data_IF_317941095076
#
_entry.id   IF_317941095076
#
_cell.length_a   1.000
_cell.length_b   1.000
_cell.length_c   1.000
_cell.angle_alpha   90.00
_cell.angle_beta   90.00
_cell.angle_gamma   90.00
#
_symmetry.space_group_name_H-M   'P 1'
#
loop_
_entity.id
_entity.type
_entity.pdbx_description
1 polymer ?
#
# COMPACT_ATOMS: atom_id res chain seq x y z
N UNK A 1 12.84 -3.90 8.90
CA UNK A 1 13.19 -4.94 7.69
C UNK A 1 14.30 -5.20 7.07
N UNK A 2 15.07 -3.82 6.84
CA UNK A 2 16.43 -3.96 6.52
C UNK A 2 17.39 -4.24 6.98
N UNK A 3 17.39 -3.65 8.41
CA UNK A 3 18.53 -4.08 9.37
C UNK A 3 18.22 -5.73 10.16
N UNK A 4 17.39 -6.17 9.82
CA UNK A 4 17.13 -7.39 10.16
C UNK A 4 17.61 -8.39 9.08
N UNK A 5 17.23 -7.85 7.17
CA UNK A 5 18.08 -8.72 6.50
C UNK A 5 19.47 -8.48 6.07
N UNK A 6 19.99 -7.49 6.58
CA UNK A 6 21.57 -6.94 7.16
C UNK A 6 22.04 -8.12 8.12
N UNK A 7 21.26 -8.60 9.42
CA UNK A 7 21.65 -9.35 10.51
C UNK A 7 21.58 -10.64 10.37
N UNK A 8 20.57 -10.93 9.68
CA UNK A 8 20.67 -12.39 9.15
C UNK A 8 21.51 -13.09 8.27
N UNK A 9 21.69 -12.07 7.17
CA UNK A 9 22.63 -12.50 5.97
C UNK A 9 23.56 -10.82 5.63
N UNK A 10 24.83 -11.16 6.65
CA UNK A 10 26.03 -10.25 6.61
C UNK A 10 26.51 -10.49 5.45
N UNK A 11 26.49 -9.44 4.71
CA UNK A 11 27.30 -9.51 3.47
C UNK A 11 28.63 -8.85 3.44
N UNK A 12 29.66 -9.57 3.31
CA UNK A 12 30.99 -8.54 3.59
C UNK A 12 30.92 -7.31 2.38
N UNK A 13 31.89 -6.73 2.61
CA UNK A 13 31.68 -5.30 2.13
C UNK A 13 32.82 -5.08 0.88
N UNK A 14 33.51 -6.29 0.87
CA UNK A 14 34.60 -6.55 -0.87
C UNK A 14 35.78 -7.18 0.41
N UNK A 15 36.97 -7.27 -0.71
CA UNK A 15 37.88 -7.88 0.06
C UNK A 15 39.09 -6.96 1.00
N UNK A 16 39.48 -7.52 1.97
CA UNK A 16 40.24 -6.48 2.38
C UNK A 16 41.67 -6.29 1.28
N UNK A 17 42.06 -4.95 1.30
CA UNK A 17 43.05 -4.46 1.07
C UNK A 17 44.09 -4.89 1.50
N UNK A 18 45.34 -5.77 0.37
CA UNK A 18 46.56 -6.00 0.84
C UNK A 18 47.03 -5.23 -0.37
N UNK A 19 48.12 -4.54 -0.08
CA UNK A 19 49.50 -3.80 -0.32
C UNK A 19 50.44 -4.46 -1.82
N UNK A 20 50.90 -5.74 -1.32
CA UNK A 20 51.12 -6.80 -1.80
C UNK A 20 50.67 -7.38 -2.42
N UNK A 21 49.10 -6.99 -3.27
CA UNK A 21 48.78 -8.35 -4.28
C UNK A 21 48.16 -7.20 -4.88
N UNK A 22 48.58 -7.39 -6.80
CA UNK A 22 47.65 -6.33 -6.95
C UNK A 22 46.49 -6.52 -7.09
N UNK A 23 45.57 -5.54 -7.21
CA UNK A 23 43.93 -5.72 -7.19
C UNK A 23 43.25 -6.32 -8.53
N UNK A 24 42.68 -7.52 -8.43
CA UNK A 24 41.62 -8.49 -8.62
C UNK A 24 40.81 -7.47 -9.59
N UNK A 25 40.07 -7.66 -10.77
CA UNK A 25 38.94 -7.30 -11.38
C UNK A 25 37.84 -7.34 -10.52
N UNK A 26 37.36 -5.80 -9.58
CA UNK A 26 36.40 -6.36 -8.79
C UNK A 26 35.48 -5.58 -9.31
N UNK A 27 34.02 -5.78 -9.45
CA UNK A 27 32.95 -5.39 -10.10
C UNK A 27 32.49 -4.18 -9.06
N UNK A 28 32.38 -3.07 -9.28
CA UNK A 28 32.09 -2.07 -8.16
C UNK A 28 30.48 -2.47 -7.37
N UNK A 29 30.35 -1.86 -6.27
CA UNK A 29 29.16 -1.79 -5.73
C UNK A 29 28.04 -2.02 -6.64
N UNK A 30 26.57 -2.06 -6.23
CA UNK A 30 25.30 -2.37 -7.06
C UNK A 30 24.95 -1.06 -7.80
N UNK A 31 25.21 0.00 -6.85
CA UNK A 31 24.83 1.42 -7.56
C UNK A 31 25.76 2.44 -8.51
N UNK A 32 26.31 1.74 -9.06
CA UNK A 32 27.53 1.88 -9.85
C UNK A 32 27.72 0.99 -10.77
N UNK A 33 27.22 -0.03 -10.77
CA UNK A 33 27.23 -1.22 -11.91
C UNK A 33 26.93 -0.50 -13.02
N UNK A 34 25.88 0.09 -13.32
CA UNK A 34 25.27 0.80 -14.28
C UNK A 34 25.95 1.73 -14.99
N UNK A 35 26.49 2.34 -14.37
CA UNK A 35 28.13 3.82 -15.01
C UNK A 35 29.00 2.45 -15.29
N UNK A 36 29.51 1.66 -14.56
CA UNK A 36 30.42 0.63 -15.05
C UNK A 36 30.39 -0.23 -16.03
N UNK A 37 28.70 -0.45 -16.41
CA UNK A 37 28.38 -1.53 -17.97
C UNK A 37 28.84 -0.11 -19.15
N UNK A 38 28.72 1.05 -19.28
CA UNK A 38 28.95 2.11 -20.08
C UNK A 38 30.18 2.10 -20.08
N UNK A 39 31.32 2.28 -19.09
CA UNK A 39 32.59 2.09 -19.53
C UNK A 39 33.36 0.88 -19.66
N UNK A 40 32.56 -0.25 -19.65
CA UNK A 40 33.24 -1.61 -20.02
C UNK A 40 32.30 -1.79 -22.00
N UNK A 41 32.06 -0.43 -22.63
CA UNK A 41 31.86 -0.83 -23.75
C UNK A 41 32.56 -0.40 -24.88
N UNK A 42 34.11 0.17 -24.31
CA UNK A 42 35.16 0.47 -25.18
C UNK A 42 34.41 1.45 -25.60
N UNK A 43 33.60 2.11 -25.67
CA UNK A 43 33.53 3.80 -26.21
C UNK A 43 34.18 5.11 -26.00
N UNK A 44 33.54 6.26 -25.81
CA UNK A 44 34.82 6.97 -25.67
C UNK A 44 34.46 6.99 -23.54
N UNK A 45 35.83 7.45 -23.23
CA UNK A 45 34.99 7.19 -21.75
C UNK A 45 34.83 8.03 -21.20
N UNK A 46 34.80 9.47 -21.73
CA UNK A 46 34.09 10.91 -21.73
C UNK A 46 33.19 10.51 -21.73
N UNK A 47 32.19 10.34 -22.63
CA UNK A 47 31.25 10.11 -22.88
C UNK A 47 30.17 9.54 -22.50
N UNK A 48 30.82 8.27 -22.16
CA UNK A 48 30.81 6.87 -21.31
C UNK A 48 30.33 7.31 -19.97
N UNK A 49 31.33 7.86 -19.33
CA UNK A 49 32.08 7.89 -17.87
C UNK A 49 31.38 9.30 -17.26
N UNK A 50 31.30 10.08 -18.34
CA UNK A 50 30.76 11.31 -17.83
C UNK A 50 29.63 12.39 -18.84
N UNK A 51 29.34 11.98 -19.59
CA UNK A 51 28.27 13.02 -20.45
C UNK A 51 27.04 12.40 -20.03
N UNK A 52 27.07 11.07 -20.32
CA UNK A 52 25.98 10.67 -20.48
C UNK A 52 25.05 10.56 -18.74
N UNK A 53 26.18 10.26 -18.07
CA UNK A 53 25.73 9.88 -16.30
C UNK A 53 25.29 11.98 -15.93
N UNK A 54 26.24 12.82 -16.41
CA UNK A 54 25.82 14.03 -16.19
C UNK A 54 24.75 14.62 -16.89
N UNK A 55 24.21 13.85 -18.40
CA UNK A 55 22.55 14.17 -18.84
C UNK A 55 21.88 13.42 -18.36
N UNK A 56 21.80 12.20 -18.43
CA UNK A 56 20.79 11.69 -16.89
C UNK A 56 20.24 13.12 -15.84
N UNK A 57 21.54 12.63 -15.09
CA UNK A 57 21.64 13.72 -13.13
C UNK A 57 20.72 15.01 -14.16
N UNK A 58 21.14 15.55 -15.35
CA UNK A 58 20.69 17.53 -15.34
C UNK A 58 19.13 16.95 -15.82
N UNK A 59 18.61 15.97 -16.69
CA UNK A 59 17.29 15.72 -16.61
C UNK A 59 16.48 15.26 -15.21
N UNK A 60 16.83 14.93 -14.30
CA UNK A 60 16.37 14.66 -13.02
C UNK A 60 16.19 15.87 -12.47
N UNK A 61 17.33 16.75 -12.52
CA UNK A 61 17.19 18.07 -11.65
C UNK A 61 16.80 19.11 -12.57
N UNK A 62 16.08 19.25 -14.07
CA UNK A 62 15.16 19.74 -14.54
C UNK A 62 13.51 19.02 -14.42
N UNK A 63 13.34 17.99 -14.06
CA UNK A 63 12.35 17.79 -13.90
C UNK A 63 11.09 18.43 -13.74
N UNK A 64 11.24 18.92 -11.91
CA UNK A 64 10.17 19.76 -11.35
C UNK A 64 10.02 20.93 -12.27
N UNK A 65 10.86 21.65 -13.62
CA UNK A 65 10.72 22.69 -13.88
C UNK A 65 9.71 22.34 -15.10
N UNK A 66 10.66 21.01 -15.66
CA UNK A 66 9.63 20.76 -17.24
C UNK A 66 8.25 19.84 -16.77
N UNK A 67 7.52 19.69 -15.48
CA UNK A 67 6.57 18.98 -15.09
C UNK A 67 5.78 20.36 -14.57
N UNK A 68 4.72 20.55 -15.72
CA UNK A 68 3.79 21.77 -15.86
C UNK A 68 2.27 21.03 -15.48
N UNK A 69 2.21 19.75 -14.88
CA UNK A 69 1.14 18.92 -14.94
C UNK A 69 0.60 19.66 -13.41
N UNK A 70 -0.82 19.99 -13.46
CA UNK A 70 -1.67 20.81 -12.20
C UNK A 70 -2.26 19.46 -11.54
N UNK A 71 -2.43 18.13 -11.56
CA UNK A 71 -2.36 17.36 -10.92
C UNK A 71 -1.38 16.29 -10.33
N UNK A 72 -1.47 15.74 -9.56
CA UNK A 72 0.22 15.08 -9.08
C UNK A 72 0.14 13.01 -8.97
N UNK A 73 -1.42 12.95 -9.13
CA UNK A 73 -1.33 11.59 -9.91
C UNK A 73 -0.81 11.59 -10.82
N UNK A 74 0.12 10.13 -10.46
CA UNK A 74 0.89 9.63 -11.99
C UNK A 74 0.10 9.40 -13.44
N UNK A 75 -1.29 8.59 -12.88
CA UNK A 75 -2.36 8.49 -14.15
C UNK A 75 -2.46 10.14 -15.22
N UNK A 76 -2.03 10.95 -14.03
CA UNK A 76 -2.87 12.15 -14.54
C UNK A 76 -1.30 12.95 -15.51
N UNK A 77 -0.74 12.25 -14.97
CA UNK A 77 0.95 13.22 -15.70
C UNK A 77 1.53 11.65 -16.83
N UNK A 78 0.36 11.39 -17.85
CA UNK A 78 0.98 10.36 -18.42
C UNK A 78 2.54 10.33 -19.45
N UNK A 79 3.09 11.31 -20.19
CA UNK A 79 4.38 11.84 -20.59
C UNK A 79 5.28 11.69 -19.57
N UNK A 80 5.28 12.29 -18.37
CA UNK A 80 6.52 12.27 -17.69
C UNK A 80 6.20 11.11 -16.40
N UNK A 81 4.89 10.25 -16.49
CA UNK A 81 5.10 9.13 -15.75
C UNK A 81 5.97 7.84 -16.97
N UNK A 82 5.87 8.55 -18.15
CA UNK A 82 6.17 7.14 -19.08
C UNK A 82 7.96 7.66 -18.95
N UNK A 83 8.51 8.52 -19.08
CA UNK A 83 9.61 9.35 -18.92
C UNK A 83 10.51 8.28 -18.12
N UNK A 84 10.25 8.42 -16.43
CA UNK A 84 9.97 8.34 -15.10
C UNK A 84 10.30 6.59 -15.03
N UNK A 85 9.09 5.58 -15.81
CA UNK A 85 9.23 4.56 -15.76
C UNK A 85 10.19 3.93 -16.61
N UNK A 86 9.76 4.29 -18.28
CA UNK A 86 11.48 4.24 -19.20
C UNK A 86 12.64 4.70 -18.45
N UNK A 87 13.08 5.83 -17.62
CA UNK A 87 14.23 6.41 -16.76
C UNK A 87 15.39 4.87 -16.30
N UNK A 88 13.85 3.99 -15.01
CA UNK A 88 14.23 3.18 -14.27
C UNK A 88 14.10 1.69 -14.85
N UNK A 89 13.59 1.59 -16.01
CA UNK A 89 13.84 0.23 -16.73
C UNK A 89 15.34 0.58 -17.31
N UNK A 90 15.84 1.56 -18.09
CA UNK A 90 17.24 1.55 -18.02
C UNK A 90 17.72 1.42 -17.13
N UNK A 91 17.77 2.10 -16.02
CA UNK A 91 18.22 1.66 -14.91
C UNK A 91 18.78 0.49 -14.80
N UNK A 92 17.86 -0.46 -14.00
CA UNK A 92 17.69 -1.56 -14.00
C UNK A 92 18.52 -2.78 -15.21
N UNK A 93 18.11 -2.09 -16.43
CA UNK A 93 18.31 -3.27 -17.07
C UNK A 93 19.94 -2.98 -17.66
N UNK A 94 20.22 -1.71 -17.44
CA UNK A 94 22.00 -1.26 -16.94
C UNK A 94 22.90 -2.22 -16.01
N UNK A 95 21.83 -1.64 -14.78
CA UNK A 95 22.55 -2.39 -13.82
C UNK A 95 22.67 -4.09 -14.36
N UNK A 96 22.03 -4.51 -14.49
CA UNK A 96 22.20 -6.07 -14.67
C UNK A 96 22.90 -6.27 -15.80
N UNK A 97 23.26 -5.66 -16.57
CA UNK A 97 24.58 -5.45 -17.55
C UNK A 97 25.73 -5.42 -17.16
N UNK A 98 25.67 -4.36 -16.05
CA UNK A 98 26.81 -4.17 -15.19
C UNK A 98 27.42 -5.21 -14.79
N UNK A 99 26.94 -6.11 -13.73
CA UNK A 99 26.93 -7.01 -13.60
C UNK A 99 27.33 -8.59 -13.89
N UNK A 100 26.89 -8.44 -15.29
CA UNK A 100 26.81 -9.99 -16.34
C UNK A 100 28.22 -9.63 -16.90
N UNK A 101 28.65 -10.84 -16.88
CA UNK A 101 30.60 -11.79 -17.58
C UNK A 101 29.48 -12.92 -17.46
N UNK A 102 30.14 -13.44 -19.64
CA UNK A 102 29.56 -14.11 -19.93
C UNK A 102 30.06 -15.90 -19.15
N UNK A 103 29.88 -16.61 -18.48
CA UNK A 103 30.42 -17.80 -18.06
C UNK A 103 31.37 -18.55 -18.52
N UNK A 104 31.70 -18.75 -19.81
CA UNK A 104 32.98 -19.32 -20.38
C UNK A 104 33.88 -18.81 -19.65
N UNK A 105 34.69 -20.15 -19.26
CA UNK A 105 35.85 -19.66 -18.53
C UNK A 105 37.27 -20.09 -19.43
N UNK A 106 36.60 -20.45 -20.79
CA UNK A 106 37.86 -20.62 -21.77
C UNK A 106 38.39 -19.24 -22.60
N UNK A 107 37.30 -18.11 -22.02
CA UNK A 107 37.76 -16.84 -22.57
C UNK A 107 38.33 -15.81 -21.46
N UNK A 108 39.46 -15.19 -21.70
CA UNK A 108 40.28 -14.43 -21.03
C UNK A 108 39.06 -13.09 -19.84
N UNK A 109 38.76 -13.29 -18.79
CA UNK A 109 38.52 -12.62 -17.90
C UNK A 109 38.53 -10.92 -18.48
N UNK A 110 39.61 -10.23 -18.76
CA UNK A 110 39.87 -9.21 -19.41
C UNK A 110 38.52 -8.93 -20.62
N UNK A 111 38.61 -10.16 -21.96
CA UNK A 111 37.88 -10.12 -22.80
C UNK A 111 36.22 -10.41 -21.73
N UNK A 112 36.11 -11.13 -21.44
CA UNK A 112 34.78 -11.18 -21.01
C UNK A 112 34.08 -9.85 -20.18
N UNK A 113 35.06 -9.32 -19.73
CA UNK A 113 34.53 -8.06 -19.01
C UNK A 113 33.85 -6.96 -19.98
N UNK A 114 34.46 -7.08 -21.21
CA UNK A 114 34.23 -6.05 -22.86
C UNK A 114 32.76 -6.57 -22.60
N UNK A 115 31.51 -5.57 -22.60
CA UNK A 115 30.26 -5.38 -23.32
C UNK A 115 30.48 -5.06 -24.78
N UNK A 116 29.50 -5.89 -25.47
CA UNK A 116 29.46 -5.55 -26.83
C UNK A 116 28.50 -3.67 -27.25
N UNK A 117 28.97 -2.85 -27.76
CA UNK A 117 28.31 -1.60 -27.68
C UNK A 117 26.80 -1.71 -28.72
N UNK A 118 27.05 -2.49 -29.84
CA UNK A 118 25.77 -2.78 -30.36
C UNK A 118 24.59 -3.40 -29.89
N UNK A 119 25.18 -4.40 -28.77
CA UNK A 119 24.08 -5.08 -27.97
C UNK A 119 23.65 -4.24 -27.02
N UNK A 120 24.34 -4.25 -26.11
CA UNK A 120 23.65 -2.84 -25.04
C UNK A 120 23.03 -1.65 -25.65
N UNK A 121 23.62 -0.93 -26.57
CA UNK A 121 22.66 0.04 -27.14
C UNK A 121 21.79 -0.63 -27.79
N UNK A 122 21.33 -1.18 -28.51
CA UNK A 122 19.97 -1.85 -28.91
C UNK A 122 19.17 -2.45 -28.24
N UNK A 123 19.28 -2.86 -27.11
CA UNK A 123 18.55 -3.50 -26.21
C UNK A 123 18.32 -1.98 -25.48
N UNK A 124 18.90 -1.11 -24.91
CA UNK A 124 18.77 0.03 -24.64
C UNK A 124 17.34 0.63 -25.44
N UNK A 125 17.86 1.17 -26.83
CA UNK A 125 16.42 1.73 -27.72
C UNK A 125 15.73 1.08 -28.14
N UNK A 126 15.87 0.03 -27.78
CA UNK A 126 14.57 -1.29 -27.68
C UNK A 126 13.54 -1.23 -27.00
N UNK A 127 13.91 -0.75 -25.32
CA UNK A 127 13.26 -0.80 -24.13
C UNK A 127 12.80 0.69 -24.31
N UNK A 128 13.09 1.93 -25.16
CA UNK A 128 12.31 2.99 -24.82
C UNK A 128 11.09 2.79 -25.39
N UNK A 129 10.97 2.14 -26.46
CA UNK A 129 9.33 2.71 -27.08
C UNK A 129 8.50 1.34 -25.78
N UNK A 130 9.02 0.12 -25.82
CA UNK A 130 8.84 -0.44 -25.10
C UNK A 130 8.22 -0.62 -23.50
N UNK A 131 8.73 -0.04 -22.96
CA UNK A 131 8.56 0.83 -21.38
C UNK A 131 7.85 1.83 -21.45
N UNK A 132 7.81 2.79 -22.59
CA UNK A 132 6.95 4.06 -22.97
C UNK A 132 5.70 3.95 -23.14
N UNK A 133 5.52 2.88 -24.49
CA UNK A 133 4.15 2.43 -25.11
C UNK A 133 3.85 1.67 -23.91
N UNK A 134 4.05 1.28 -23.39
CA UNK A 134 3.77 -0.15 -21.96
C UNK A 134 3.10 0.75 -21.01
N UNK A 135 3.80 2.29 -20.81
CA UNK A 135 3.13 2.86 -19.32
C UNK A 135 2.10 3.48 -19.93
N UNK A 136 1.86 4.07 -20.98
CA UNK A 136 0.83 4.75 -21.40
C UNK A 136 -0.07 4.22 -21.70
N UNK A 137 -0.37 2.56 -22.04
CA UNK A 137 -1.12 1.71 -22.44
C UNK A 137 -2.13 1.38 -20.72
N UNK A 138 -0.81 1.32 -19.61
CA UNK A 138 -1.39 0.76 -18.82
C UNK A 138 -2.01 2.05 -18.21
N UNK A 139 -1.48 3.24 -18.22
CA UNK A 139 -2.10 4.42 -17.69
C UNK A 139 -3.54 4.85 -18.32
N UNK A 140 -4.11 4.36 -20.13
CA UNK A 140 -4.86 4.34 -20.37
C UNK A 140 -5.76 2.87 -19.82
N UNK A 141 -5.49 2.30 -19.57
CA UNK A 141 -6.64 0.73 -19.23
C UNK A 141 -6.70 1.24 -17.54
N UNK A 142 -5.67 2.07 -16.76
CA UNK A 142 -6.45 2.45 -15.11
C UNK A 142 -7.03 3.78 -15.26
N UNK A 143 -7.46 4.55 -16.73
CA UNK A 143 -8.61 5.37 -16.51
C UNK A 143 -9.74 4.91 -16.61
N UNK A 144 -9.37 3.62 -17.48
CA UNK A 144 -11.07 3.22 -17.94
C UNK A 144 -11.34 2.50 -16.71
N UNK A 145 -10.75 1.64 -16.20
CA UNK A 145 -11.23 0.50 -15.14
C UNK A 145 -11.51 1.72 -14.03
N UNK A 146 -10.98 2.83 -13.57
CA UNK A 146 -11.67 3.63 -13.23
C UNK A 146 -12.98 4.57 -13.54
N UNK A 147 -13.02 4.99 -14.68
CA UNK A 147 -14.55 5.24 -15.26
C UNK A 147 -15.43 4.24 -15.29
N UNK A 148 -14.91 2.74 -15.32
CA UNK A 148 -16.35 2.01 -15.81
C UNK A 148 -16.24 1.54 -13.98
N UNK A 149 -15.55 1.85 -12.44
CA UNK A 149 -16.25 1.73 -11.79
C UNK A 149 -16.57 2.62 -11.26
N UNK A 150 -16.69 3.74 -11.33
CA UNK A 150 -17.32 4.74 -11.45
C UNK A 150 -19.20 4.85 -11.64
N UNK A 151 -18.63 4.08 -12.96
CA UNK A 151 -19.95 4.07 -13.61
C UNK A 151 -21.02 3.11 -12.63
N UNK A 152 -20.14 1.77 -12.68
CA UNK A 152 -20.89 0.93 -11.68
C UNK A 152 -21.01 1.38 -10.57
N UNK A 153 -20.69 2.26 -9.64
CA UNK A 153 -20.86 2.45 -8.29
C UNK A 153 -22.23 3.15 -8.78
N UNK A 154 -22.23 4.45 -9.44
CA UNK A 154 -23.44 5.14 -9.76
C UNK A 154 -24.63 4.43 -10.06
N UNK A 155 -24.42 3.29 -10.99
CA UNK A 155 -25.50 2.36 -11.46
C UNK A 155 -25.56 0.69 -11.01
N UNK A 156 -24.70 0.48 -9.61
CA UNK A 156 -25.27 -0.21 -8.88
C UNK A 156 -25.90 -0.78 -7.96
N UNK A 157 -26.54 -1.78 -7.54
CA UNK A 157 -27.43 -1.75 -6.34
C UNK A 157 -26.85 -0.91 -5.26
N UNK A 158 -27.55 -0.20 -4.68
CA UNK A 158 -27.29 1.07 -3.14
C UNK A 158 -27.31 0.43 -2.11
N UNK A 159 -28.13 -0.94 -2.43
CA UNK A 159 -27.89 -2.05 -1.01
C UNK A 159 -26.67 -2.70 -1.41
N UNK A 160 -25.41 -2.78 -0.82
CA UNK A 160 -24.88 -3.34 -0.69
C UNK A 160 -25.22 -4.87 0.25
N UNK A 161 -25.02 -5.76 -0.02
CA UNK A 161 -25.22 -6.78 1.06
C UNK A 161 -24.34 -6.87 2.09
N UNK A 162 -24.99 -6.06 3.50
CA UNK A 162 -23.79 -6.22 4.62
C UNK A 162 -23.87 -7.88 5.11
N UNK A 163 -23.00 -8.27 5.54
CA UNK A 163 -22.96 -9.39 5.81
C UNK A 163 -22.98 -9.30 7.12
N UNK A 164 -24.12 -9.49 8.04
CA UNK A 164 -24.63 -9.76 9.16
C UNK A 164 -24.56 -11.28 9.87
N UNK A 165 -23.61 -11.78 10.06
CA UNK A 165 -23.41 -12.87 10.86
C UNK A 165 -23.98 -12.86 12.34
N UNK A 166 -24.69 -13.70 12.28
CA UNK A 166 -25.38 -14.31 13.51
C UNK A 166 -24.69 -14.03 15.06
N UNK A 167 -25.18 -13.64 16.22
CA UNK A 167 -24.27 -13.48 17.09
C UNK A 167 -23.73 -15.34 17.52
N UNK A 168 -25.08 -16.20 17.33
CA UNK A 168 -24.79 -17.80 17.58
C UNK A 168 -23.31 -18.08 16.75
N UNK A 169 -23.52 -17.74 15.35
CA UNK A 169 -22.70 -18.22 14.08
C UNK A 169 -21.16 -17.77 14.67
N UNK A 170 -20.85 -16.59 15.01
CA UNK A 170 -19.53 -15.65 15.66
C UNK A 170 -19.05 -16.92 16.82
N UNK A 171 -19.83 -16.87 17.38
CA UNK A 171 -19.44 -17.62 18.91
C UNK A 171 -18.95 -18.82 18.20
N UNK A 172 -19.54 -19.35 17.32
CA UNK A 172 -19.10 -20.79 17.20
C UNK A 172 -17.82 -20.54 16.33
N UNK A 173 -17.97 -19.53 15.22
CA UNK A 173 -16.69 -19.47 14.79
C UNK A 173 -15.42 -18.92 15.46
N UNK A 174 -15.52 -18.59 16.31
CA UNK A 174 -14.19 -18.01 17.52
C UNK A 174 -14.07 -19.37 18.52
N UNK A 175 -15.35 -20.21 18.77
CA UNK A 175 -14.60 -21.53 18.94
C UNK A 175 -13.91 -22.06 18.34
N UNK A 176 -14.23 -22.25 17.07
CA UNK A 176 -13.27 -23.27 15.88
C UNK A 176 -12.44 -22.40 15.83
N UNK A 177 -12.13 -21.27 15.90
CA UNK A 177 -11.12 -20.60 14.83
C UNK A 177 -10.10 -20.99 16.11
N UNK A 178 -10.24 -20.91 17.57
CA UNK A 178 -9.28 -21.10 18.59
C UNK A 178 -9.35 -22.37 19.33
N UNK A 179 -10.27 -23.33 18.50
CA UNK A 179 -9.81 -24.80 18.71
C UNK A 179 -8.33 -24.89 17.49
N UNK A 180 -8.68 -24.63 16.04
CA UNK A 180 -7.77 -24.89 15.32
C UNK A 180 -6.45 -24.32 15.88
N UNK A 181 -6.56 -23.10 16.03
CA UNK A 181 -4.93 -22.27 16.70
C UNK A 181 -4.34 -23.23 17.40
N UNK A 182 -5.02 -23.76 18.92
CA UNK A 182 -4.27 -24.72 19.44
C UNK A 182 -3.66 -26.12 18.97
N UNK A 183 -4.76 -26.46 17.82
CA UNK A 183 -3.92 -27.83 17.20
C UNK A 183 -2.86 -27.06 16.22
N UNK A 184 -2.77 -25.74 15.69
CA UNK A 184 -1.69 -25.14 14.78
C UNK A 184 -0.47 -24.99 16.01
N UNK A 185 -0.72 -24.66 17.11
CA UNK A 185 0.87 -24.83 17.49
C UNK A 185 1.01 -26.15 18.20
N UNK A 186 0.20 -26.64 18.30
CA UNK A 186 1.05 -28.52 18.77
C UNK A 186 1.50 -28.95 17.29
N UNK A 187 1.08 -28.74 16.42
CA UNK A 187 1.49 -29.00 14.83
C UNK A 187 2.55 -28.13 15.14
N UNK A 188 2.90 -27.24 15.05
CA UNK A 188 4.09 -26.49 14.99
C UNK A 188 5.08 -26.92 15.79
N UNK A 189 4.91 -27.58 17.18
CA UNK A 189 5.76 -27.66 18.50
C UNK A 189 6.12 -28.89 17.84
N UNK A 190 5.39 -29.32 17.65
CA UNK A 190 5.85 -31.23 17.04
C UNK A 190 6.26 -31.18 16.02
N UNK A 191 6.56 -30.01 14.98
CA UNK A 191 7.44 -30.15 13.61
C UNK A 191 8.85 -29.61 13.94
N UNK A 192 8.85 -28.78 15.38
CA UNK A 192 10.43 -27.87 15.64
C UNK A 192 10.89 -29.27 16.29
N UNK A 193 10.06 -30.35 17.05
CA UNK A 193 11.39 -31.02 17.78
C UNK A 193 11.15 -32.23 16.87
N UNK A 194 10.74 -32.77 15.33
CA UNK A 194 11.12 -33.15 14.45
C UNK A 194 11.94 -32.60 13.86
N UNK A 195 12.67 -31.37 14.14
CA UNK A 195 13.71 -31.04 13.02
C UNK A 195 13.40 -30.19 11.70
N UNK A 196 11.77 -30.44 11.18
CA UNK A 196 11.04 -30.16 10.39
C UNK A 196 11.37 -28.54 10.38
N UNK A 197 12.14 -27.72 10.03
CA UNK A 197 12.58 -26.09 10.70
C UNK A 197 11.55 -25.84 9.62
N UNK A 198 11.46 -25.83 8.12
CA UNK A 198 10.75 -25.22 6.74
C UNK A 198 9.10 -25.54 7.05
N UNK A 199 8.53 -26.72 8.12
CA UNK A 199 7.25 -27.22 7.85
C UNK A 199 6.97 -26.46 9.95
N UNK A 200 8.13 -26.06 10.33
CA UNK A 200 7.23 -25.11 11.44
C UNK A 200 7.25 -24.01 11.14
N UNK A 201 7.92 -22.49 10.16
CA UNK A 201 7.97 -21.95 9.86
C UNK A 201 6.48 -21.63 9.27
N UNK A 202 6.73 -22.48 8.00
CA UNK A 202 5.29 -22.34 7.19
C UNK A 202 3.93 -22.39 8.02
N UNK A 203 4.14 -23.29 9.19
CA UNK A 203 2.69 -23.21 9.95
C UNK A 203 3.10 -21.90 10.94
N UNK A 204 4.15 -21.88 10.98
CA UNK A 204 4.16 -20.42 12.66
C UNK A 204 3.49 -19.22 11.13
N UNK A 205 3.33 -19.40 10.01
CA UNK A 205 2.97 -18.48 9.27
C UNK A 205 1.13 -18.62 9.19
N UNK A 206 0.80 -19.89 9.55
CA UNK A 206 -0.96 -19.85 9.45
C UNK A 206 -1.08 -19.48 10.55
N UNK A 207 -0.33 -19.98 11.70
CA UNK A 207 -0.61 -19.45 13.05
C UNK A 207 -1.15 -17.74 13.41
N UNK A 208 -0.35 -17.23 12.54
CA UNK A 208 -0.32 -15.95 12.50
C UNK A 208 -1.61 -15.64 11.74
N UNK A 209 -1.61 -15.50 10.39
CA UNK A 209 -2.89 -15.49 9.73
C UNK A 209 -4.16 -15.92 10.68
N UNK A 210 -4.39 -17.02 10.61
CA UNK A 210 -5.89 -17.59 11.68
C UNK A 210 -5.99 -16.91 12.88
N UNK A 211 -4.66 -16.35 13.57
CA UNK A 211 -4.92 -14.61 14.88
C UNK A 211 -5.19 -14.01 14.32
N UNK A 212 -4.92 -13.06 12.81
CA UNK A 212 -5.40 -12.19 12.88
C UNK A 212 -6.84 -12.53 12.07
N UNK A 213 -7.11 -13.42 11.28
CA UNK A 213 -8.86 -13.45 11.47
C UNK A 213 -9.36 -13.83 12.86
N UNK A 214 -9.01 -14.45 13.50
CA UNK A 214 -9.81 -15.03 14.92
C UNK A 214 -10.15 -13.41 15.72
N UNK A 215 -9.02 -12.25 15.70
CA UNK A 215 -9.10 -11.35 15.75
C UNK A 215 -10.15 -10.51 15.70
N UNK A 216 -10.07 -10.50 14.13
CA UNK A 216 -11.24 -9.51 13.25
C UNK A 216 -12.53 -9.66 13.58
N UNK A 217 -12.82 -11.16 13.28
CA UNK A 217 -13.62 -11.94 13.98
C UNK A 217 -14.34 -11.37 15.18
N UNK A 218 -13.62 -11.52 16.34
CA UNK A 218 -13.78 -11.00 17.91
C UNK A 218 -14.01 -9.85 18.00
N UNK A 219 -13.61 -8.81 17.06
CA UNK A 219 -13.48 -7.48 17.00
C UNK A 219 -15.08 -6.91 16.68
N UNK A 220 -15.57 -7.81 15.39
CA UNK A 220 -16.65 -8.13 14.79
C UNK A 220 -17.91 -8.16 15.90
N UNK A 221 -17.31 -9.32 16.55
CA UNK A 221 -18.73 -9.73 17.37
C UNK A 221 -18.89 -8.58 18.73
N UNK A 222 -17.54 -7.86 18.99
CA UNK A 222 -18.01 -7.20 20.40
C UNK A 222 -18.56 -5.85 19.57
N UNK A 223 -18.22 -5.30 18.36
CA UNK A 223 -19.00 -3.91 17.42
C UNK A 223 -21.00 -4.22 17.30
N UNK A 224 -20.97 -5.89 17.35
CA UNK A 224 -22.19 -6.60 17.14
C UNK A 224 -23.57 -6.45 18.96
N UNK A 225 -21.89 -6.69 19.51
CA UNK A 225 -23.05 -7.07 21.31
C UNK A 225 -23.65 -6.07 21.43
N UNK A 226 -22.84 -4.67 21.53
CA UNK A 226 -22.98 -3.21 21.44
C UNK A 226 -24.49 -2.93 20.94
N UNK A 227 -24.93 -4.00 19.90
CA UNK A 227 -26.23 -2.95 19.35
C UNK A 227 -27.82 -3.61 20.05
N UNK A 228 -27.24 -4.88 20.41
CA UNK A 228 -28.34 -5.34 21.35
C UNK A 228 -28.68 -5.16 22.84
N UNK A 229 -29.88 -4.91 22.93
CA UNK A 229 -30.70 -3.95 23.97
C UNK A 229 -30.43 -5.35 25.06
N UNK A 230 -29.89 -4.17 26.49
CA UNK A 230 -30.11 -4.88 27.69
C UNK A 230 -31.29 -5.59 27.81
N UNK A 231 -31.27 -7.11 28.49
CA UNK A 231 -32.41 -7.23 29.65
C UNK A 231 -32.64 -6.61 30.36
N UNK A 232 -34.35 -6.46 30.74
CA UNK A 232 -34.65 -5.54 31.81
C UNK A 232 -34.23 -6.04 33.11
N UNK A 233 -33.88 -5.37 34.04
CA UNK A 233 -33.60 -5.78 35.66
C UNK A 233 -34.45 -6.88 36.62
N UNK A 234 -33.65 -8.03 36.63
CA UNK A 234 -35.21 -8.77 37.31
C UNK A 234 -35.72 -7.74 38.13
N UNK A 235 -36.67 -7.60 38.69
CA UNK A 235 -37.62 -7.53 39.83
C UNK A 235 -37.00 -8.45 41.26
N UNK A 236 -36.52 -7.99 42.09
CA UNK A 236 -36.01 -8.77 43.53
C UNK A 236 -37.85 -9.31 44.05
N UNK A 237 -37.36 -10.68 44.30
CA UNK A 237 -39.31 -11.20 44.50
C UNK A 237 -38.68 -11.18 46.59
N UNK A 238 -39.36 -10.07 47.22
CA UNK A 238 -39.91 -10.78 48.55
C UNK A 238 -40.82 -10.69 49.03
N UNK A 239 -41.03 -12.21 49.24
CA UNK A 239 -42.70 -12.62 49.59
C UNK A 239 -42.32 -12.58 51.15
N UNK A 240 -42.61 -11.88 52.24
CA UNK A 240 -43.36 -11.62 53.66
C UNK A 240 -44.36 -10.65 53.92
N UNK A 241 -45.85 -11.41 53.74
CA UNK A 241 -46.69 -11.35 55.13
C UNK A 241 -47.75 -11.89 54.90
N UNK A 242 -48.14 -12.84 56.03
CA UNK A 242 -49.15 -13.64 56.07
C UNK A 242 -50.68 -12.64 56.74
N UNK A 243 -51.83 -13.28 56.11
CA UNK A 243 -53.41 -13.11 56.84
C UNK A 243 -53.90 -11.53 56.62
N UNK A 244 -55.13 -11.61 56.24
CA UNK A 244 -56.48 -10.43 56.40
C UNK A 244 -57.46 -10.89 55.62
N UNK A 245 -58.17 -11.73 55.84
CA UNK A 245 -59.74 -11.84 55.31
C UNK A 245 -60.15 -11.31 53.78
N UNK A 246 -60.85 -11.88 52.89
CA UNK A 246 -61.58 -11.96 52.20
C UNK A 246 -62.97 -11.17 52.77
N UNK A 247 -63.88 -10.93 52.19
CA UNK A 247 -64.81 -10.66 50.58
C UNK A 247 -65.05 -9.40 50.16
N UNK A 248 -65.85 -9.71 48.79
CA UNK A 248 -66.72 -9.28 48.50
C UNK A 248 -66.67 -7.80 47.15
N UNK A 249 -67.32 -8.18 46.05
CA UNK A 249 -68.46 -7.38 44.72
C UNK A 249 -68.32 -5.91 44.69
N UNK A 250 -68.71 -6.29 43.48
CA UNK A 250 -69.22 -5.00 42.45
C UNK A 250 -68.60 -3.45 42.02
N UNK A 251 -68.70 -3.35 40.89
CA UNK A 251 -69.57 -3.39 40.00
C UNK A 251 -68.52 -2.26 39.05
N UNK A 252 -69.23 -2.78 37.36
CA UNK A 252 -69.44 -2.43 36.43
C UNK A 252 -69.50 -0.03 36.92
N UNK A 253 -68.46 0.50 35.77
CA UNK A 253 -69.10 0.68 33.99
C UNK A 253 -68.33 1.29 33.84
N UNK A 254 -68.42 1.07 32.06
CA UNK A 254 -68.08 1.79 30.93
C UNK A 254 -67.45 3.58 31.08
N UNK A 255 -66.24 3.39 30.49
CA UNK A 255 -66.42 4.92 29.14
C UNK A 255 -64.95 4.86 28.28
N UNK A 256 -65.45 4.79 27.65
CA UNK A 256 -63.99 4.66 25.92
C UNK A 256 -64.59 6.11 25.10
N UNK A 257 -64.17 7.01 24.46
CA UNK A 257 -62.82 7.70 24.80
C UNK A 257 -63.15 9.15 23.77
N UNK A 258 -62.22 9.79 23.71
CA UNK A 258 -61.65 9.85 22.39
C UNK A 258 -60.46 9.96 21.82
N UNK A 259 -60.07 10.06 20.74
CA UNK A 259 -58.92 9.69 19.93
C UNK A 259 -58.73 11.66 19.35
N UNK A 260 -57.23 11.42 19.18
CA UNK A 260 -56.47 11.93 18.75
C UNK A 260 -55.19 12.00 17.91
N UNK A 261 -54.90 12.05 16.80
CA UNK A 261 -54.24 11.72 15.89
C UNK A 261 -52.93 12.25 15.75
N UNK A 262 -51.57 11.70 14.89
CA UNK A 262 -50.05 12.51 15.33
C UNK A 262 -50.16 14.11 14.48
N UNK A 263 -48.83 14.35 14.47
CA UNK A 263 -48.59 15.80 14.26
C UNK A 263 -46.92 15.50 13.81
N UNK A 264 -46.49 15.75 12.37
CA UNK A 264 -45.30 15.30 11.89
C UNK A 264 -44.42 16.62 12.09
N UNK A 265 -43.01 15.93 12.14
CA UNK A 265 -42.25 17.27 12.17
C UNK A 265 -40.73 17.21 11.95
N UNK A 266 -40.30 17.35 10.98
CA UNK A 266 -39.19 17.54 10.52
C UNK A 266 -37.55 17.13 11.16
N UNK A 267 -36.80 16.81 9.70
CA UNK A 267 -35.76 16.00 9.58
C UNK A 267 -34.61 17.39 9.92
N UNK A 268 -33.85 17.29 11.21
CA UNK A 268 -32.64 18.57 10.63
C UNK A 268 -31.45 17.58 10.50
N UNK A 269 -30.24 17.93 9.27
CA UNK A 269 -29.38 17.41 8.53
C UNK A 269 -27.93 18.05 9.53
N UNK A 270 -26.96 17.14 10.07
CA UNK A 270 -25.74 17.87 10.64
C UNK A 270 -24.95 17.77 9.98
N UNK A 271 -24.58 19.78 9.59
CA UNK A 271 -23.06 19.91 9.06
C UNK A 271 -21.99 19.40 9.39
N UNK A 272 -20.99 19.43 8.83
CA UNK A 272 -19.34 19.10 8.99
C UNK A 272 -19.04 20.12 9.86
N UNK A 273 -17.96 19.72 10.02
CA UNK A 273 -16.99 20.96 11.16
C UNK A 273 -15.92 21.06 9.66
N UNK A 274 -15.75 22.10 9.43
CA UNK A 274 -14.41 23.35 8.19
C UNK A 274 -13.03 22.86 9.32
N UNK A 275 -11.76 22.30 9.32
CA UNK A 275 -10.25 22.59 9.53
C UNK A 275 -10.09 23.93 8.93
N UNK A 276 -9.60 24.89 9.93
CA UNK A 276 -9.26 25.94 9.68
C UNK A 276 -7.76 25.90 9.74
N UNK A 277 -6.75 26.26 9.00
CA UNK A 277 -5.55 26.18 8.61
C UNK A 277 -4.84 27.50 9.10
N UNK A 278 -4.17 27.35 10.24
CA UNK A 278 -3.34 28.42 11.16
C UNK A 278 -1.98 28.79 10.40
N UNK A 279 -2.44 29.87 9.35
CA UNK A 279 -0.81 30.31 8.63
C UNK A 279 -0.18 31.57 9.80
N UNK A 280 0.39 31.29 10.19
CA UNK A 280 1.37 31.83 11.11
C UNK A 280 2.35 33.46 9.98
N UNK A 281 1.93 34.38 10.48
CA UNK A 281 2.28 35.64 10.36
C UNK A 281 3.65 36.00 10.13
N UNK A 282 4.26 36.47 8.72
CA UNK A 282 5.74 37.08 8.97
C UNK A 282 5.53 37.72 7.63
N UNK A 283 5.44 39.26 8.60
CA UNK A 283 5.38 40.38 7.49
C UNK A 283 6.66 41.00 6.82
N UNK A 284 6.24 41.55 5.35
CA UNK A 284 7.16 42.44 5.11
C UNK A 284 6.24 43.40 4.18
N UNK A 285 6.73 44.43 4.64
CA UNK A 285 6.63 45.85 4.39
C UNK A 285 6.13 46.47 2.88
N UNK A 286 4.78 47.19 2.28
CA UNK A 286 4.79 48.14 1.39
C UNK A 286 6.23 48.28 0.24
N UNK A 287 5.39 47.93 -0.88
CA UNK A 287 5.25 49.19 -2.30
C UNK A 287 3.84 49.16 -3.04
N UNK A 288 3.14 50.11 -3.05
CA UNK A 288 1.77 50.05 -4.50
C UNK A 288 2.79 50.83 -5.76
N UNK A 289 2.09 50.54 -6.96
CA UNK A 289 2.09 51.05 -8.08
C UNK A 289 3.02 50.81 -9.17
N UNK A 290 2.96 50.35 -10.18
CA UNK A 290 3.48 50.47 -11.71
C UNK A 290 2.83 49.19 -12.43
N UNK A 291 2.24 49.37 -13.71
CA UNK A 291 1.44 49.83 -14.32
C UNK A 291 0.45 48.89 -15.18
N UNK A 292 -0.76 49.54 -15.57
CA UNK A 292 -1.61 49.01 -16.46
C UNK A 292 -0.98 48.85 -17.79
N UNK A 293 -0.67 47.42 -18.72
CA UNK A 293 -1.31 47.71 -20.24
C UNK A 293 -2.24 46.23 -20.57
N UNK A 294 -2.92 45.96 -20.76
CA UNK A 294 -3.65 44.76 -21.97
C UNK A 294 -2.77 44.92 -23.26
N UNK A 295 -2.55 43.20 -23.97
CA UNK A 295 -2.16 43.41 -25.07
C UNK A 295 -3.42 41.65 -25.56
N UNK A 296 -4.31 42.30 -26.17
CA UNK A 296 -5.48 41.29 -27.11
C UNK A 296 -4.45 40.39 -28.00
N UNK A 297 -4.61 39.41 -28.15
CA UNK A 297 -4.36 38.48 -29.58
C UNK A 297 -4.54 39.29 -30.79
N UNK A 298 -4.43 38.36 -32.10
CA UNK A 298 -5.02 37.96 -32.63
C UNK A 298 -4.96 36.13 -32.77
#
# INVERSE_FOLDING_TARGET
AMCLAGGVFPVDLGFKFEPTVPPGITVPEWYLTGLYAFLRTQYDKFLTGVLWPALFIGVLLLTPFLDRYKKFSWKDRPWITAFGITGIAQILVTTYWGFYIPPDTTIPLVERLVIDPINLYLVMILLVPLSFGFTLMMIHLAKEAERKAKLAKANGPKKISQINLSIKWTNWMLVALLAFQVFLNIAAYNAFLSGMNNVNLWLTGVILITFAGFFHLYRYAMSQSKLTPKPPPSIPTTKSMESGEKPLLSGNDNQKPPKEKPSQGQITEPTAPKIKANTAELGLDKDPNLGTSDLKKP
#
